data_IF_988448827423
#
_entry.id   IF_988448827423
#
_cell.length_a   1.000
_cell.length_b   1.000
_cell.length_c   1.000
_cell.angle_alpha   90.00
_cell.angle_beta   90.00
_cell.angle_gamma   90.00
#
_symmetry.space_group_name_H-M   'P 1'
#
loop_
_entity.id
_entity.type
_entity.pdbx_description
1 polymer ?
#
# COMPACT_ATOMS: atom_id res chain seq x y z
N UNK A 1 -12.62 1.18 5.88
CA UNK A 1 -11.47 0.49 5.38
C UNK A 1 -10.41 -0.13 6.43
N UNK A 2 -9.51 1.48 6.74
CA UNK A 2 -8.22 0.70 7.76
C UNK A 2 -8.70 -0.28 8.98
N UNK A 3 -10.04 0.64 9.61
CA UNK A 3 -10.62 -0.31 10.89
C UNK A 3 -11.30 -1.63 10.30
N UNK A 4 -11.49 -1.81 9.59
CA UNK A 4 -11.86 -3.15 8.92
C UNK A 4 -11.55 -4.34 8.54
N UNK A 5 -9.62 -3.90 8.18
CA UNK A 5 -9.11 -4.39 8.14
C UNK A 5 -8.09 -4.74 9.56
N UNK A 6 -8.06 -4.22 10.46
CA UNK A 6 -7.34 -4.45 11.28
C UNK A 6 -8.65 -5.24 12.25
N UNK A 7 -9.60 -5.95 11.68
CA UNK A 7 -10.78 -6.88 12.55
C UNK A 7 -10.44 -8.15 12.38
N UNK A 8 -9.55 -8.15 10.74
CA UNK A 8 -8.90 -9.68 10.01
C UNK A 8 -7.84 -10.07 11.17
N UNK A 9 -8.03 -11.25 11.49
CA UNK A 9 -7.10 -12.50 12.50
C UNK A 9 -6.10 -12.34 12.18
N UNK A 10 -5.46 -11.82 10.36
CA UNK A 10 -4.52 -12.05 10.31
C UNK A 10 -3.68 -11.36 10.25
N UNK A 11 -4.50 -10.25 11.15
CA UNK A 11 -3.57 -8.61 10.81
C UNK A 11 -2.93 -8.79 12.35
N UNK A 12 -1.77 -8.85 12.33
CA UNK A 12 -0.96 -8.61 13.81
C UNK A 12 -0.64 -7.22 14.08
N UNK A 13 -0.44 -6.05 13.32
CA UNK A 13 -0.21 -5.21 13.30
C UNK A 13 -0.70 -4.26 12.26
N UNK A 14 -0.35 -2.89 12.94
CA UNK A 14 -0.41 -2.10 11.69
C UNK A 14 0.33 -0.19 12.00
N UNK A 15 0.84 0.19 10.75
CA UNK A 15 0.97 1.99 10.89
C UNK A 15 0.65 1.99 9.46
N UNK A 16 -0.19 3.69 10.50
CA UNK A 16 -0.75 4.63 9.29
C UNK A 16 0.37 5.44 8.92
N UNK A 17 0.46 5.38 7.93
CA UNK A 17 1.32 6.48 7.16
C UNK A 17 0.50 7.74 6.78
N UNK A 18 1.22 8.79 6.21
CA UNK A 18 0.31 9.90 5.77
C UNK A 18 0.11 9.78 4.04
N UNK A 19 0.17 8.45 3.28
CA UNK A 19 -0.75 8.28 2.11
C UNK A 19 -0.25 6.93 1.79
N UNK A 20 0.15 5.81 2.60
CA UNK A 20 0.36 4.52 2.95
C UNK A 20 -0.32 4.07 4.03
N UNK A 21 -1.12 3.11 4.16
CA UNK A 21 -1.38 1.96 5.35
C UNK A 21 -0.09 1.04 5.58
N UNK A 22 0.31 0.83 6.31
CA UNK A 22 0.99 -0.67 6.20
C UNK A 22 0.13 -1.84 7.20
N UNK A 23 0.09 -2.96 7.01
CA UNK A 23 -0.56 -4.29 7.19
C UNK A 23 0.57 -5.11 7.76
N UNK A 24 1.08 -5.61 8.99
CA UNK A 24 1.83 -6.73 9.53
C UNK A 24 0.78 -8.03 9.19
N UNK A 25 1.47 -8.80 8.01
CA UNK A 25 0.51 -10.68 7.93
C UNK A 25 1.74 -11.57 8.71
N UNK A 26 2.52 -11.53 9.22
CA UNK A 26 3.71 -12.08 10.19
C UNK A 26 5.17 -12.00 8.98
N UNK A 27 4.72 -12.96 8.05
CA UNK A 27 5.84 -13.23 6.78
C UNK A 27 5.96 -12.34 5.67
N UNK A 28 5.04 -11.57 5.91
CA UNK A 28 4.48 -10.39 4.73
C UNK A 28 4.07 -9.50 5.37
N UNK A 29 4.01 -7.83 4.04
CA UNK A 29 3.12 -6.92 4.79
C UNK A 29 2.45 -6.80 3.62
N UNK A 30 1.26 -6.24 3.96
CA UNK A 30 0.15 -5.46 3.10
C UNK A 30 0.18 -3.92 2.79
N UNK A 31 0.32 -3.28 1.62
CA UNK A 31 0.87 -2.37 1.73
C UNK A 31 -0.85 -1.75 1.12
N UNK A 32 -1.48 -0.77 1.61
CA UNK A 32 -2.79 -0.45 0.99
C UNK A 32 -2.00 1.30 0.64
N UNK A 33 -2.41 1.80 -0.37
CA UNK A 33 -2.33 3.08 -0.86
C UNK A 33 -3.49 3.39 -1.10
N UNK A 34 -3.20 4.99 -0.26
CA UNK A 34 -4.51 5.69 0.12
C UNK A 34 -4.95 6.78 -0.70
N UNK A 35 -6.11 7.25 -0.95
CA UNK A 35 -5.98 8.14 -2.07
C UNK A 35 -5.64 10.04 -1.38
N UNK A 36 -5.35 9.94 -0.26
CA UNK A 36 -5.07 11.04 0.74
C UNK A 36 -3.60 11.80 0.10
N UNK A 37 -3.52 13.04 0.45
CA UNK A 37 -2.19 13.45 -0.34
C UNK A 37 -2.10 14.46 0.59
N UNK A 38 -0.30 14.81 0.92
CA UNK A 38 0.21 15.46 1.55
C UNK A 38 0.77 16.59 1.11
N UNK A 39 1.56 17.73 1.65
CA UNK A 39 2.28 18.72 0.90
C UNK A 39 2.68 19.53 2.19
N UNK A 40 4.03 20.03 2.12
CA UNK A 40 4.31 21.06 3.33
C UNK A 40 4.08 20.25 4.73
N UNK A 41 4.50 19.07 4.73
CA UNK A 41 4.17 17.62 5.89
C UNK A 41 2.92 18.07 6.62
N UNK A 42 2.14 18.53 6.06
CA UNK A 42 0.23 17.75 6.39
C UNK A 42 -0.38 17.27 4.86
N UNK A 43 -0.73 16.25 5.83
CA UNK A 43 -2.13 15.97 4.86
C UNK A 43 -3.40 16.84 4.70
N UNK A 44 -3.64 17.11 3.88
CA UNK A 44 -5.18 17.66 3.41
C UNK A 44 -6.49 16.38 3.61
N UNK A 45 -7.62 17.09 4.57
CA UNK A 45 -8.54 16.89 4.62
C UNK A 45 -9.39 16.44 3.18
N UNK A 46 -9.32 16.27 2.09
CA UNK A 46 -9.62 15.96 0.80
C UNK A 46 -8.87 15.07 0.08
N UNK A 47 -9.80 14.23 -0.28
CA UNK A 47 -8.79 13.09 -1.28
C UNK A 47 -9.04 13.11 -2.24
N UNK A 48 -7.44 12.70 -2.67
CA UNK A 48 -7.71 12.74 -4.70
C UNK A 48 -8.57 11.11 -4.96
N UNK A 49 -9.67 11.32 -5.75
CA UNK A 49 -9.94 10.07 -6.12
C UNK A 49 -9.06 9.24 -6.91
N UNK A 50 -8.97 7.90 -6.94
CA UNK A 50 -8.26 7.29 -7.71
C UNK A 50 -6.99 6.98 -7.62
N UNK A 51 -6.35 8.24 -6.94
CA UNK A 51 -4.86 8.21 -6.69
C UNK A 51 -4.11 7.02 -6.04
N UNK A 52 -4.65 6.33 -5.35
CA UNK A 52 -3.94 5.40 -4.42
C UNK A 52 -3.97 4.18 -5.54
N UNK A 53 -5.16 3.76 -6.19
CA UNK A 53 -4.71 3.27 -7.13
C UNK A 53 -4.43 3.01 -8.26
N UNK A 54 -4.05 4.40 -8.95
CA UNK A 54 -3.42 4.87 -10.17
C UNK A 54 -1.60 4.60 -10.01
N UNK A 55 -1.46 4.99 -8.26
CA UNK A 55 -0.03 4.98 -8.03
C UNK A 55 0.20 3.55 -7.40
N UNK A 56 -0.28 3.01 -7.09
CA UNK A 56 -0.17 1.53 -6.89
C UNK A 56 0.33 0.63 -8.79
N UNK A 57 -0.82 0.85 -9.35
CA UNK A 57 -0.69 0.50 -10.65
C UNK A 57 0.93 1.01 -11.15
N UNK A 58 1.20 2.55 -11.29
CA UNK A 58 2.86 2.81 -11.49
C UNK A 58 3.90 1.82 -10.89
N UNK A 59 3.77 1.72 -9.36
CA UNK A 59 4.64 0.54 -8.84
C UNK A 59 4.44 -0.51 -9.16
N UNK A 60 3.42 -0.91 -9.19
CA UNK A 60 3.49 -2.58 -9.84
C UNK A 60 4.20 -2.30 -11.23
N UNK A 61 4.28 -1.58 -12.16
CA UNK A 61 4.64 -1.25 -12.98
C UNK A 61 6.12 -1.83 -13.09
N UNK A 62 6.29 -0.58 -12.94
CA UNK A 62 8.10 -0.49 -11.65
C UNK A 62 8.64 -1.77 -11.47
N UNK A 63 8.51 -1.87 -10.34
CA UNK A 63 8.59 -3.01 -9.93
C UNK A 63 8.88 -4.41 -10.70
N UNK A 64 7.65 -4.38 -11.50
CA UNK A 64 8.16 -5.88 -12.83
C UNK A 64 9.19 -5.34 -13.47
N UNK A 65 8.97 -3.84 -14.35
CA UNK A 65 10.32 -3.63 -15.40
C UNK A 65 11.54 -3.92 -14.90
N UNK A 66 12.23 -3.22 -13.87
CA UNK A 66 13.33 -3.20 -13.21
C UNK A 66 13.65 -4.12 -12.28
N UNK A 67 13.21 -5.47 -12.10
CA UNK A 67 12.92 -6.87 -11.16
C UNK A 67 14.90 -7.20 -11.66
N UNK A 68 15.06 -7.21 -12.72
CA UNK A 68 16.19 -7.87 -13.78
C UNK A 68 17.37 -6.75 -13.43
N UNK A 69 17.57 -5.70 -13.08
CA UNK A 69 18.32 -4.57 -12.58
C UNK A 69 18.49 -4.73 -11.07
N UNK A 70 17.52 -4.99 -10.22
CA UNK A 70 17.88 -4.97 -8.86
C UNK A 70 16.62 -5.66 -7.91
N UNK A 71 16.87 -6.15 -6.82
CA UNK A 71 15.66 -7.05 -6.23
C UNK A 71 15.17 -6.05 -5.47
N UNK A 72 13.68 -6.45 -5.01
CA UNK A 72 12.74 -5.53 -4.71
C UNK A 72 11.84 -6.29 -4.03
N UNK A 73 10.75 -5.49 -3.04
CA UNK A 73 9.84 -6.38 -2.17
C UNK A 73 8.63 -6.80 -2.53
N UNK A 74 8.29 -6.61 -3.99
CA UNK A 74 7.42 -6.59 -4.69
C UNK A 74 6.88 -8.43 -4.62
N UNK A 75 5.42 -8.66 -3.80
CA UNK A 75 5.32 -10.29 -4.06
C UNK A 75 3.96 -10.71 -5.02
N UNK A 76 2.73 -9.57 -5.03
CA UNK A 76 1.49 -9.52 -5.77
C UNK A 76 0.64 -8.19 -5.43
N UNK A 77 -0.07 -7.91 -6.68
CA UNK A 77 -0.91 -6.73 -6.49
C UNK A 77 -2.41 -7.53 -6.73
N UNK A 78 -2.41 -8.52 -6.34
CA UNK A 78 -4.13 -9.83 -6.88
C UNK A 78 -3.91 -10.60 -5.98
N UNK A 79 -5.52 -10.59 -5.38
CA UNK A 79 -5.68 -11.31 -3.80
C UNK A 79 -5.59 -12.51 -4.32
N UNK A 80 -5.85 -13.32 -5.22
CA UNK A 80 -5.76 -14.99 -5.71
C UNK A 80 -4.64 -15.53 -5.86
N UNK A 81 -3.39 -14.58 -6.03
CA UNK A 81 -1.89 -14.93 -6.31
C UNK A 81 -1.34 -15.12 -4.50
N UNK A 82 -2.04 -14.70 -3.54
CA UNK A 82 -1.06 -14.69 -2.10
C UNK A 82 -2.10 -15.66 -1.53
#
# INVERSE_FOLDING_TARGET
>A
MHEELLKLSIIKGSKHGKVRDIYDLGDTLLLVTSDRISAFDVVFPNLIPDKGKILNGISVHFFKSTQDLAPNHFITDKVEEY
#
